data_IF_022257144002
#
_entry.id   IF_022257144002
#
_cell.length_a   1.000
_cell.length_b   1.000
_cell.length_c   1.000
_cell.angle_alpha   90.00
_cell.angle_beta   90.00
_cell.angle_gamma   90.00
#
_symmetry.space_group_name_H-M   'P 1'
#
loop_
_entity.id
_entity.type
_entity.pdbx_description
1 polymer ?
#
# COMPACT_ATOMS: atom_id res chain seq x y z
N UNK A 1 21.78 66.31 -5.61
CA UNK A 1 22.31 67.36 -6.50
C UNK A 1 22.47 66.77 -7.65
N UNK A 2 22.43 67.33 -9.12
CA UNK A 2 22.93 66.49 -10.38
C UNK A 2 23.83 66.68 -11.12
N UNK A 3 23.99 65.88 -11.79
CA UNK A 3 24.96 65.38 -12.95
C UNK A 3 26.58 64.39 -12.57
N UNK A 4 27.28 64.26 -13.02
CA UNK A 4 27.52 63.86 -14.30
C UNK A 4 27.99 62.57 -15.14
N UNK A 5 27.90 61.74 -16.22
CA UNK A 5 28.08 62.25 -17.76
C UNK A 5 27.12 60.93 -18.84
N UNK A 6 27.54 61.14 -20.21
CA UNK A 6 27.25 60.42 -20.98
C UNK A 6 28.06 59.98 -21.75
N UNK A 7 28.60 58.32 -21.83
CA UNK A 7 29.83 57.87 -23.04
C UNK A 7 29.20 56.36 -23.22
N UNK A 8 29.20 55.97 -24.66
CA UNK A 8 29.84 56.31 -26.04
C UNK A 8 30.22 55.49 -26.73
N UNK A 9 29.01 55.08 -27.53
CA UNK A 9 29.58 54.14 -28.61
C UNK A 9 30.50 52.70 -28.60
N UNK A 10 30.30 51.91 -28.84
CA UNK A 10 30.19 51.21 -29.99
C UNK A 10 29.37 49.82 -31.14
N UNK A 11 29.25 50.27 -32.09
CA UNK A 11 28.60 49.00 -32.93
C UNK A 11 29.47 47.16 -33.47
N UNK A 12 28.95 46.74 -34.05
CA UNK A 12 29.70 45.83 -34.90
C UNK A 12 29.99 44.50 -33.56
N UNK A 13 29.05 43.07 -33.90
CA UNK A 13 28.59 42.60 -35.34
C UNK A 13 29.48 41.36 -35.49
N UNK A 14 28.95 40.12 -35.12
CA UNK A 14 28.71 39.20 -35.42
C UNK A 14 27.74 37.86 -35.17
N UNK A 15 27.67 37.42 -35.84
CA UNK A 15 25.95 36.47 -36.25
C UNK A 15 27.00 35.34 -37.16
N UNK A 16 27.68 33.83 -36.49
CA UNK A 16 27.28 32.67 -37.75
C UNK A 16 26.24 31.66 -36.99
N UNK A 17 25.46 31.32 -36.64
CA UNK A 17 24.31 30.24 -37.00
C UNK A 17 25.31 28.89 -37.20
N UNK A 18 25.16 27.99 -36.51
CA UNK A 18 25.87 26.82 -36.83
C UNK A 18 25.34 25.55 -36.13
N UNK A 19 25.05 24.43 -37.12
CA UNK A 19 24.21 23.25 -36.37
C UNK A 19 24.11 22.87 -34.96
N UNK A 20 22.94 22.47 -34.77
CA UNK A 20 23.14 20.97 -34.28
C UNK A 20 21.02 20.54 -34.04
N UNK A 21 20.79 19.62 -35.27
CA UNK A 21 19.48 19.27 -34.84
C UNK A 21 19.30 18.29 -33.85
N UNK A 22 18.29 18.07 -32.76
CA UNK A 22 18.04 17.21 -31.88
C UNK A 22 17.52 16.13 -32.82
N UNK A 23 17.82 14.74 -32.90
CA UNK A 23 17.57 13.89 -33.69
C UNK A 23 16.32 12.92 -32.50
N UNK A 24 14.87 12.57 -33.49
CA UNK A 24 14.15 11.79 -33.20
C UNK A 24 14.67 10.76 -31.95
N UNK A 25 14.30 10.51 -30.97
CA UNK A 25 14.70 9.20 -30.03
C UNK A 25 13.45 8.98 -29.85
N UNK A 26 12.97 7.24 -29.86
CA UNK A 26 12.23 6.41 -29.66
C UNK A 26 10.81 6.92 -28.75
N UNK A 27 9.76 6.93 -29.50
CA UNK A 27 8.68 6.50 -29.10
C UNK A 27 8.80 5.46 -28.41
N UNK A 28 8.88 5.04 -26.93
CA UNK A 28 8.81 4.21 -26.02
C UNK A 28 7.24 3.00 -26.70
N UNK A 29 7.80 1.73 -27.18
CA UNK A 29 6.37 1.42 -27.04
C UNK A 29 5.84 0.75 -25.94
N UNK A 30 4.77 1.25 -25.39
CA UNK A 30 3.86 0.66 -24.57
C UNK A 30 3.67 -0.63 -24.36
N UNK A 31 4.28 -1.79 -24.35
CA UNK A 31 3.98 -3.21 -23.61
C UNK A 31 2.71 -3.14 -23.04
N UNK A 32 2.10 -3.46 -24.13
CA UNK A 32 0.73 -3.79 -23.52
C UNK A 32 0.54 -5.16 -22.33
N UNK A 33 0.20 -4.50 -21.09
CA UNK A 33 -0.10 -5.61 -20.08
C UNK A 33 -0.69 -6.68 -20.18
N UNK A 34 -0.42 -7.68 -21.23
CA UNK A 34 -1.25 -9.07 -21.54
C UNK A 34 -1.38 -9.41 -19.60
N UNK A 35 -3.14 -9.80 -19.10
CA UNK A 35 -2.96 -10.06 -17.89
C UNK A 35 -4.15 -9.93 -17.37
N UNK A 36 -4.78 -8.98 -17.83
CA UNK A 36 -6.34 -8.83 -17.10
C UNK A 36 -7.24 -9.91 -17.10
N UNK A 37 -7.90 -10.56 -16.64
CA UNK A 37 -8.82 -11.78 -16.67
C UNK A 37 -10.27 -11.34 -17.21
N UNK A 38 -10.56 -12.00 -17.97
CA UNK A 38 -11.58 -11.40 -18.88
C UNK A 38 -12.78 -11.66 -18.11
N UNK A 39 -13.21 -12.15 -16.95
CA UNK A 39 -14.11 -12.16 -15.95
C UNK A 39 -14.14 -11.55 -14.74
N UNK A 40 -14.52 -10.71 -13.81
CA UNK A 40 -14.60 -10.82 -12.59
C UNK A 40 -15.86 -10.65 -11.95
N UNK A 41 -16.20 -11.46 -11.13
CA UNK A 41 -17.78 -11.58 -10.83
C UNK A 41 -18.28 -10.21 -9.81
N UNK A 42 -18.64 -9.24 -9.86
CA UNK A 42 -19.60 -8.59 -9.19
C UNK A 42 -20.76 -8.69 -8.77
N UNK A 43 -20.62 -9.28 -7.84
CA UNK A 43 -22.18 -9.02 -7.17
C UNK A 43 -22.21 -7.92 -5.69
N UNK A 44 -23.46 -6.64 -5.82
CA UNK A 44 -24.09 -6.36 -5.22
C UNK A 44 -24.87 -7.22 -4.72
N UNK A 45 -25.78 -7.23 -3.65
CA UNK A 45 -27.09 -8.14 -2.55
C UNK A 45 -28.39 -7.99 -3.95
N UNK A 46 -29.15 -9.02 -4.05
CA UNK A 46 -30.01 -10.29 -4.70
C UNK A 46 -30.02 -10.83 -5.98
N UNK A 47 -29.20 -11.78 -6.17
CA UNK A 47 -29.98 -13.04 -6.60
C UNK A 47 -28.99 -12.77 -8.57
N UNK A 48 -28.30 -14.06 -8.70
CA UNK A 48 -27.99 -14.76 -9.59
C UNK A 48 -28.58 -13.97 -10.72
N UNK A 49 -27.72 -13.51 -11.59
CA UNK A 49 -27.35 -13.20 -13.22
C UNK A 49 -25.88 -13.32 -13.26
N UNK A 50 -25.04 -13.68 -14.00
CA UNK A 50 -23.51 -13.85 -14.34
C UNK A 50 -23.73 -13.15 -15.93
N UNK A 51 -23.74 -11.64 -15.62
CA UNK A 51 -23.71 -10.86 -16.85
C UNK A 51 -21.93 -10.33 -17.22
N UNK A 52 -21.42 -9.72 -18.15
CA UNK A 52 -20.09 -9.65 -18.36
C UNK A 52 -20.68 -8.16 -17.84
N UNK A 53 -20.41 -7.82 -17.11
CA UNK A 53 -20.75 -6.52 -16.46
C UNK A 53 -19.13 -5.46 -16.35
N UNK A 54 -18.94 -4.47 -17.23
CA UNK A 54 -17.40 -3.37 -16.63
C UNK A 54 -17.95 -3.47 -15.72
N UNK A 55 -16.35 -2.68 -15.38
CA UNK A 55 -15.73 -2.70 -13.91
C UNK A 55 -17.29 -1.62 -13.35
N UNK A 56 -17.50 -1.63 -11.89
CA UNK A 56 -18.53 -0.41 -11.35
C UNK A 56 -17.09 1.40 -11.20
N UNK A 57 -17.50 1.66 -12.10
CA UNK A 57 -16.75 3.12 -11.99
C UNK A 57 -16.61 3.71 -10.77
N UNK A 58 -15.86 3.89 -10.11
CA UNK A 58 -15.29 4.95 -8.28
C UNK A 58 -14.67 6.02 -8.89
N UNK A 59 -15.33 6.98 -8.61
CA UNK A 59 -14.75 8.60 -8.59
C UNK A 59 -14.40 8.54 -7.05
N UNK A 60 -13.27 9.66 -6.65
CA UNK A 60 -13.23 10.44 -5.27
C UNK A 60 -14.58 11.28 -4.87
N UNK A 61 -15.63 11.19 -5.62
CA UNK A 61 -16.55 12.06 -5.05
C UNK A 61 -17.83 11.29 -4.63
N UNK A 62 -17.22 9.49 -4.79
CA UNK A 62 -18.38 8.41 -4.79
C UNK A 62 -17.57 8.25 -3.41
N UNK A 63 -18.77 7.27 -2.34
CA UNK A 63 -18.45 6.50 -1.27
C UNK A 63 -17.64 5.45 -1.75
N UNK A 64 -16.24 5.25 -0.39
CA UNK A 64 -15.68 3.46 -0.66
C UNK A 64 -16.57 2.63 -1.30
N UNK A 65 -16.69 1.62 -1.83
CA UNK A 65 -17.49 0.16 -2.07
C UNK A 65 -16.44 -0.94 -1.82
N UNK A 66 -17.60 -1.94 -1.71
CA UNK A 66 -16.73 -3.26 -1.31
C UNK A 66 -17.33 -4.22 -2.99
N UNK A 67 -16.21 -4.64 -3.48
CA UNK A 67 -16.63 -5.48 -4.46
C UNK A 67 -16.14 -6.96 -4.05
N UNK A 68 -16.51 -8.13 -5.36
CA UNK A 68 -15.63 -9.22 -5.67
C UNK A 68 -14.43 -9.12 -6.78
N UNK A 69 -13.59 -9.54 -6.21
CA UNK A 69 -12.41 -10.11 -7.19
C UNK A 69 -11.74 -11.24 -7.71
N UNK A 70 -10.96 -11.46 -8.59
CA UNK A 70 -10.44 -12.56 -8.35
C UNK A 70 -8.79 -12.69 -9.38
N UNK A 71 -7.94 -11.80 -8.48
CA UNK A 71 -6.95 -11.09 -9.08
C UNK A 71 -5.64 -12.37 -8.72
N UNK A 72 -5.84 -12.71 -8.22
CA UNK A 72 -4.59 -13.86 -7.95
C UNK A 72 -4.48 -14.30 -9.43
N UNK A 73 -4.80 -14.37 -9.94
CA UNK A 73 -3.52 -15.03 -11.99
C UNK A 73 -3.11 -13.55 -12.05
N UNK A 74 -3.27 -12.40 -11.31
CA UNK A 74 -1.80 -11.14 -11.81
C UNK A 74 -0.89 -11.51 -10.91
N UNK A 75 -0.97 -12.45 -10.13
CA UNK A 75 0.66 -12.52 -9.73
C UNK A 75 1.46 -13.85 -9.94
N UNK A 76 2.66 -14.20 -9.91
CA UNK A 76 3.45 -15.44 -10.00
C UNK A 76 3.22 -16.44 -8.92
N UNK A 77 3.16 -17.47 -9.05
CA UNK A 77 3.21 -18.53 -7.92
C UNK A 77 4.31 -18.55 -7.09
N UNK A 78 5.53 -17.94 -7.66
CA UNK A 78 6.81 -18.05 -7.49
C UNK A 78 6.95 -16.65 -6.55
N UNK A 79 6.99 -16.12 -5.81
CA UNK A 79 8.26 -14.97 -5.23
C UNK A 79 9.62 -15.40 -4.37
N UNK A 80 10.45 -14.13 -4.24
CA UNK A 80 11.56 -13.92 -3.29
C UNK A 80 11.15 -13.64 -2.28
N UNK A 81 10.61 -13.88 -1.49
CA UNK A 81 10.10 -13.23 0.19
C UNK A 81 11.27 -13.48 1.06
N UNK A 82 11.75 -12.04 1.03
CA UNK A 82 12.86 -12.40 2.66
C UNK A 82 12.57 -11.37 3.47
N UNK A 83 13.21 -11.67 4.97
CA UNK A 83 12.95 -10.51 5.90
C UNK A 83 13.76 -9.54 5.71
N UNK A 84 13.59 -8.48 5.76
CA UNK A 84 14.31 -7.30 5.75
C UNK A 84 14.60 -6.96 7.21
N UNK A 85 16.00 -6.68 7.36
CA UNK A 85 16.51 -7.14 8.46
C UNK A 85 16.94 -5.69 8.59
N UNK A 86 16.43 -4.86 9.61
CA UNK A 86 16.75 -3.50 9.99
C UNK A 86 16.64 -3.42 11.73
N UNK A 87 17.74 -2.69 11.95
CA UNK A 87 17.76 -2.63 13.64
C UNK A 87 16.88 -1.87 14.19
N UNK A 88 15.91 -1.27 13.66
CA UNK A 88 14.93 -0.93 14.20
C UNK A 88 13.93 -1.68 14.75
N UNK A 89 13.61 -2.50 14.03
CA UNK A 89 12.89 -3.78 14.17
C UNK A 89 13.05 -4.79 15.30
N UNK A 90 15.00 -4.87 15.18
CA UNK A 90 15.65 -5.89 16.40
C UNK A 90 15.29 -4.97 17.03
N UNK A 91 15.41 -3.71 17.94
CA UNK A 91 14.83 -2.94 18.58
C UNK A 91 13.93 -2.84 19.63
N UNK A 92 12.73 -3.61 18.85
CA UNK A 92 11.48 -3.89 19.58
C UNK A 92 11.45 -4.80 20.32
N UNK A 93 12.20 -5.90 20.01
CA UNK A 93 12.23 -6.71 21.41
C UNK A 93 12.81 -7.95 20.10
N UNK A 94 13.43 -9.61 20.43
CA UNK A 94 13.61 -10.58 20.01
C UNK A 94 12.15 -11.75 20.34
N UNK A 95 11.37 -12.03 19.40
CA UNK A 95 10.53 -12.32 19.18
C UNK A 95 9.17 -11.39 18.09
N UNK A 96 9.80 -10.12 17.64
CA UNK A 96 9.44 -9.29 16.85
C UNK A 96 7.79 -9.28 16.67
N UNK A 97 7.14 -8.02 17.16
CA UNK A 97 5.65 -7.68 17.55
C UNK A 97 5.30 -7.10 16.03
N UNK A 98 6.72 -6.53 15.53
CA UNK A 98 6.69 -5.69 14.13
C UNK A 98 7.80 -6.49 13.11
N UNK A 99 7.78 -6.72 11.60
CA UNK A 99 8.75 -6.96 11.14
C UNK A 99 8.14 -6.82 9.46
N UNK A 100 9.20 -6.70 8.87
CA UNK A 100 9.26 -6.14 7.18
C UNK A 100 9.69 -7.15 6.68
N UNK A 101 9.10 -7.32 5.67
CA UNK A 101 9.24 -8.38 4.31
C UNK A 101 9.33 -7.75 2.89
N UNK A 102 10.62 -8.52 2.05
CA UNK A 102 11.04 -7.54 1.00
C UNK A 102 10.20 -8.55 -0.06
N UNK A 103 10.19 -8.34 -1.29
CA UNK A 103 9.64 -8.99 -2.40
C UNK A 103 8.48 -10.05 -2.21
N UNK A 104 7.49 -9.14 -1.28
CA UNK A 104 5.92 -10.17 -1.58
C UNK A 104 5.07 -9.73 -2.39
N UNK A 105 5.33 -8.00 -3.14
CA UNK A 105 4.90 -8.33 -4.63
C UNK A 105 6.24 -8.14 -4.74
N UNK A 106 6.19 -8.13 -6.84
CA UNK A 106 7.55 -7.57 -7.24
C UNK A 106 6.87 -6.67 -8.17
N UNK A 107 7.56 -5.51 -8.55
CA UNK A 107 7.19 -4.08 -8.91
C UNK A 107 6.46 -4.34 -10.16
N UNK A 108 6.41 -5.42 -10.79
CA UNK A 108 5.24 -5.61 -11.99
C UNK A 108 4.21 -6.25 -11.56
N UNK A 109 4.01 -7.13 -10.26
CA UNK A 109 2.79 -7.33 -9.74
C UNK A 109 2.01 -5.93 -8.95
N UNK A 110 2.53 -5.39 -8.52
CA UNK A 110 2.10 -4.21 -8.05
C UNK A 110 1.58 -3.59 -8.92
N UNK A 111 1.90 -2.86 -10.70
CA UNK A 111 1.09 -1.99 -11.46
C UNK A 111 0.30 -3.06 -12.03
N UNK A 112 0.55 -4.01 -12.31
CA UNK A 112 -1.02 -4.95 -12.52
C UNK A 112 -1.74 -4.83 -11.66
N UNK A 113 -1.95 -5.11 -10.12
CA UNK A 113 -3.11 -4.68 -8.93
C UNK A 113 -3.46 -3.09 -8.96
N UNK A 114 -2.19 -2.18 -9.66
CA UNK A 114 -2.88 -0.97 -9.21
C UNK A 114 -4.03 -0.64 -9.83
N UNK A 115 -3.25 -1.16 -11.57
CA UNK A 115 -3.83 -1.15 -12.82
C UNK A 115 -5.58 -1.77 -12.60
N UNK A 116 -5.67 -2.84 -12.03
CA UNK A 116 -6.98 -3.58 -11.55
C UNK A 116 -7.51 -3.16 -10.84
N UNK A 117 -7.32 -2.19 -9.64
CA UNK A 117 -7.62 -1.56 -8.89
C UNK A 117 -8.45 -0.32 -9.58
N UNK A 118 -7.53 0.63 -9.96
CA UNK A 118 -7.90 2.01 -10.56
C UNK A 118 -8.90 1.88 -11.94
N UNK A 119 -8.87 0.80 -12.36
CA UNK A 119 -9.88 0.33 -13.50
C UNK A 119 -11.57 -0.10 -12.64
N UNK A 120 -11.51 -0.06 -11.65
CA UNK A 120 -12.58 0.06 -10.19
C UNK A 120 -12.62 1.59 -10.23
N UNK A 121 -11.32 2.17 -9.49
CA UNK A 121 -11.58 3.73 -8.83
C UNK A 121 -11.90 3.40 -7.00
N UNK A 122 -11.36 4.44 -6.73
CA UNK A 122 -11.48 4.84 -5.52
C UNK A 122 -12.37 5.31 -4.44
N UNK A 123 -12.92 5.43 -3.70
CA UNK A 123 -14.35 6.42 -3.00
C UNK A 123 -13.69 7.11 -1.95
N UNK A 124 -13.95 7.91 -1.22
CA UNK A 124 -13.67 8.37 0.06
C UNK A 124 -14.77 7.95 0.76
N UNK A 125 -14.19 7.94 2.27
CA UNK A 125 -13.74 7.60 3.67
C UNK A 125 -15.01 8.24 4.48
N UNK A 126 -15.62 7.68 5.68
CA UNK A 126 -16.67 8.84 6.33
C UNK A 126 -16.00 9.43 7.26
N UNK A 127 -14.18 9.37 7.40
CA UNK A 127 -13.40 10.15 8.32
C UNK A 127 -12.88 11.76 7.49
N UNK A 128 -12.98 12.55 8.31
CA UNK A 128 -12.74 13.56 7.96
C UNK A 128 -11.18 14.01 7.33
N UNK A 129 -11.13 14.40 6.23
CA UNK A 129 -9.97 14.31 5.77
C UNK A 129 -8.27 14.67 6.42
N UNK A 130 -8.82 15.72 7.04
CA UNK A 130 -7.61 15.89 8.06
C UNK A 130 -7.19 14.82 9.12
N UNK A 131 -7.93 13.94 9.57
CA UNK A 131 -7.56 12.75 9.99
C UNK A 131 -6.96 11.30 9.47
N UNK A 132 -7.74 11.45 8.19
CA UNK A 132 -7.58 10.69 6.89
C UNK A 132 -8.42 10.94 5.98
N UNK A 133 -7.04 10.86 4.81
CA UNK A 133 -7.05 11.68 3.71
C UNK A 133 -7.55 10.73 2.44
N UNK A 134 -6.92 9.33 2.53
CA UNK A 134 -7.09 8.36 1.60
C UNK A 134 -8.27 8.60 0.73
N UNK A 135 -8.62 7.93 -0.72
CA UNK A 135 -9.28 7.42 -0.91
C UNK A 135 -9.39 5.54 -0.40
N UNK A 136 -10.40 4.97 -1.10
CA UNK A 136 -9.92 3.55 -0.70
C UNK A 136 -11.23 2.30 -1.59
N UNK A 137 -10.83 1.43 -2.09
CA UNK A 137 -11.96 0.22 -1.89
C UNK A 137 -11.29 -0.63 -1.41
N UNK A 138 -12.19 -1.16 -1.60
CA UNK A 138 -12.33 -2.89 -0.47
C UNK A 138 -12.64 -4.05 -1.47
N UNK A 139 -12.23 -4.72 -1.56
CA UNK A 139 -12.52 -6.17 -2.25
C UNK A 139 -12.56 -7.56 -1.53
N UNK A 140 -13.25 -8.37 -1.98
CA UNK A 140 -12.93 -9.54 -1.00
C UNK A 140 -12.61 -10.95 -2.11
N UNK A 141 -11.56 -10.79 -1.84
CA UNK A 141 -10.73 -12.23 -3.03
C UNK A 141 -9.96 -13.40 -2.46
N UNK A 142 -10.08 -14.43 -2.40
CA UNK A 142 -9.71 -15.52 -1.85
C UNK A 142 -8.36 -15.63 -3.01
N UNK A 143 -8.96 -15.60 -4.43
CA UNK A 143 -7.58 -15.86 -5.20
C UNK A 143 -6.39 -15.67 -4.95
N UNK A 144 -6.50 -14.06 -4.68
CA UNK A 144 -5.04 -12.82 -4.39
C UNK A 144 -4.65 -13.53 -2.93
N UNK A 145 -6.26 -14.04 -2.00
CA UNK A 145 -5.88 -14.72 -0.22
C UNK A 145 -4.66 -15.52 -0.67
N UNK A 146 -4.87 -16.99 -1.32
CA UNK A 146 -4.17 -18.20 -1.81
C UNK A 146 -2.94 -17.88 -1.45
N UNK A 147 -2.41 -17.29 -2.97
CA UNK A 147 -1.35 -17.06 -3.41
C UNK A 147 -0.37 -16.00 -2.44
N UNK A 148 -1.09 -15.06 -2.04
CA UNK A 148 -0.16 -14.11 -0.87
C UNK A 148 -0.03 -15.05 0.83
N UNK A 149 -0.57 -15.88 0.96
CA UNK A 149 -0.93 -17.04 1.62
C UNK A 149 0.56 -17.70 1.69
N UNK A 150 0.49 -18.37 0.24
CA UNK A 150 1.18 -19.16 0.10
C UNK A 150 2.94 -18.67 -0.01
N UNK A 151 3.00 -17.70 -0.37
CA UNK A 151 4.25 -16.84 0.09
C UNK A 151 4.46 -16.17 1.63
N UNK A 152 3.35 -15.71 2.47
CA UNK A 152 3.45 -15.31 4.21
C UNK A 152 3.71 -16.45 4.80
N UNK A 153 3.03 -17.71 4.33
CA UNK A 153 2.94 -18.83 5.53
C UNK A 153 4.17 -19.08 6.02
N UNK A 154 5.66 -19.30 5.73
CA UNK A 154 6.92 -19.48 6.50
C UNK A 154 7.68 -18.15 7.30
N UNK A 155 6.94 -17.13 6.91
CA UNK A 155 7.33 -15.74 7.41
C UNK A 155 6.80 -14.99 8.58
N UNK A 156 5.68 -15.61 8.88
CA UNK A 156 4.61 -15.15 9.87
C UNK A 156 4.87 -15.70 11.06
N UNK A 157 5.06 -15.36 12.41
CA UNK A 157 4.59 -16.34 13.56
C UNK A 157 3.80 -17.52 13.66
N UNK A 158 4.49 -18.77 13.18
CA UNK A 158 3.10 -19.76 12.80
C UNK A 158 2.19 -20.32 14.36
N UNK A 159 2.74 -19.99 15.57
CA UNK A 159 1.76 -20.22 16.42
C UNK A 159 2.22 -18.42 17.36
N UNK A 160 1.27 -18.45 17.79
CA UNK A 160 1.02 -17.41 19.04
C UNK A 160 0.11 -18.02 20.56
N UNK A 161 0.91 -17.51 21.41
CA UNK A 161 0.23 -17.74 22.57
C UNK A 161 -0.68 -16.34 23.08
N UNK A 162 -2.01 -16.76 23.68
CA UNK A 162 -2.92 -15.73 23.93
C UNK A 162 -4.21 -15.95 25.26
N UNK A 163 -3.81 -15.69 26.39
CA UNK A 163 -4.90 -15.84 27.47
C UNK A 163 -4.67 -17.54 27.64
N UNK A 164 -3.78 -17.76 27.62
CA UNK A 164 -3.27 -19.31 28.36
C UNK A 164 -3.55 -20.12 26.67
N UNK A 165 -4.08 -19.85 25.44
CA UNK A 165 -4.15 -21.01 24.91
C UNK A 165 -3.12 -20.41 23.56
N UNK A 166 -3.10 -21.30 23.04
CA UNK A 166 -2.10 -21.58 21.82
C UNK A 166 -3.38 -21.12 20.15
N UNK A 167 -2.39 -20.36 19.19
CA UNK A 167 -3.51 -20.27 18.23
C UNK A 167 -2.51 -20.23 17.49
N UNK A 168 -2.74 -20.90 15.90
CA UNK A 168 -2.37 -21.36 14.72
C UNK A 168 -2.40 -20.20 13.56
N UNK A 169 -1.40 -19.77 12.80
CA UNK A 169 -1.98 -18.79 11.75
C UNK A 169 -2.47 -19.90 10.42
N UNK A 170 -3.25 -19.23 9.88
CA UNK A 170 -4.56 -20.33 9.40
C UNK A 170 -5.22 -19.75 8.15
N UNK A 171 -4.43 -18.46 7.50
CA UNK A 171 -4.45 -17.85 6.26
C UNK A 171 -4.40 -16.36 6.59
N UNK A 172 -5.02 -15.42 5.48
CA UNK A 172 -4.55 -13.80 5.72
C UNK A 172 -6.68 -13.68 5.53
N UNK A 173 -6.62 -12.56 6.14
CA UNK A 173 -8.49 -12.12 6.18
C UNK A 173 -8.57 -11.88 4.33
N UNK A 174 -9.57 -12.73 3.67
CA UNK A 174 -10.15 -12.19 2.40
C UNK A 174 -10.88 -10.87 1.68
N UNK A 175 -10.75 -10.25 2.79
CA UNK A 175 -11.57 -8.71 3.28
C UNK A 175 -10.05 -7.88 2.51
N UNK A 176 -9.52 -7.50 1.70
CA UNK A 176 -8.04 -6.86 1.15
C UNK A 176 -8.91 -5.41 1.11
N UNK A 177 -8.13 -4.19 1.75
CA UNK A 177 -8.45 -2.65 1.69
C UNK A 177 -7.35 -2.40 0.76
N UNK A 178 -7.71 -1.91 0.24
CA UNK A 178 -6.73 -0.65 -0.96
C UNK A 178 -6.91 0.24 -0.70
N UNK A 179 -5.65 1.40 -0.71
CA UNK A 179 -5.73 2.60 -0.10
C UNK A 179 -4.86 3.85 -1.09
N UNK A 180 -5.72 4.47 -1.74
CA UNK A 180 -4.84 5.76 -2.40
C UNK A 180 -4.81 6.71 -2.09
N UNK A 181 -3.82 7.85 -2.05
CA UNK A 181 -3.31 8.28 -1.41
C UNK A 181 -2.89 10.17 -2.14
N UNK A 182 -3.25 11.33 -2.01
CA UNK A 182 -2.79 12.08 -2.88
C UNK A 182 -1.97 13.28 -1.78
N UNK A 183 -1.48 14.02 -3.02
CA UNK A 183 -0.66 14.86 -2.09
C UNK A 183 -1.86 15.53 -1.06
N UNK A 184 -1.23 15.81 -0.13
CA UNK A 184 -2.00 16.62 1.61
C UNK A 184 -2.79 15.24 2.07
N UNK A 185 -3.08 14.02 1.61
CA UNK A 185 -3.71 13.04 2.45
C UNK A 185 -2.93 12.22 3.11
N UNK A 186 -3.14 11.83 4.40
CA UNK A 186 -2.42 11.35 5.07
C UNK A 186 -3.55 10.20 6.61
N UNK A 187 -2.69 9.08 7.46
CA UNK A 187 -3.73 8.88 8.60
C UNK A 187 -3.20 8.80 9.84
N UNK A 188 -4.00 9.80 10.15
CA UNK A 188 -3.14 10.17 11.79
C UNK A 188 -3.27 8.89 12.66
N UNK A 189 -2.54 9.29 13.96
CA UNK A 189 -1.91 8.01 14.50
C UNK A 189 -3.09 7.20 15.42
N UNK A 190 -3.28 5.84 15.54
CA UNK A 190 -3.91 5.17 15.67
C UNK A 190 -3.56 3.41 15.94
N UNK A 191 -4.64 2.99 16.59
CA UNK A 191 -3.89 0.91 16.19
C UNK A 191 -5.14 0.53 15.88
N UNK A 192 -4.77 0.21 14.92
CA UNK A 192 -6.00 -1.15 14.23
C UNK A 192 -6.74 -2.18 15.00
N UNK A 193 -7.49 -2.37 14.48
CA UNK A 193 -8.43 -3.40 15.40
C UNK A 193 -8.82 -4.96 15.03
N UNK A 194 -9.16 -5.58 15.86
CA UNK A 194 -8.88 -7.40 14.55
C UNK A 194 -10.41 -7.07 14.18
N UNK A 195 -9.74 -8.07 13.25
CA UNK A 195 -11.36 -9.13 12.58
C UNK A 195 -11.56 -10.27 13.48
N UNK A 196 -12.90 -10.75 13.61
CA UNK A 196 -13.18 -11.79 14.36
C UNK A 196 -14.08 -12.43 13.24
N UNK A 197 -13.50 -13.77 12.70
CA UNK A 197 -14.46 -14.22 11.62
C UNK A 197 -15.61 -15.46 12.23
N UNK A 198 -15.24 -15.86 13.46
CA UNK A 198 -16.08 -16.93 14.47
C UNK A 198 -15.05 -16.58 16.05
N UNK A 199 -15.63 -17.44 17.23
CA UNK A 199 -15.11 -17.85 18.72
C UNK A 199 -13.59 -17.87 18.32
N UNK A 200 -13.54 -18.91 16.94
CA UNK A 200 -12.08 -19.27 17.45
C UNK A 200 -11.28 -18.95 16.72
N UNK A 201 -11.71 -18.09 15.50
CA UNK A 201 -10.88 -17.21 14.45
C UNK A 201 -10.74 -16.02 14.26
N UNK A 202 -9.29 -15.10 14.67
CA UNK A 202 -9.45 -13.72 14.69
C UNK A 202 -7.94 -13.26 13.93
N UNK A 203 -8.34 -12.15 13.08
CA UNK A 203 -6.83 -11.44 13.35
C UNK A 203 -5.89 -11.02 14.10
N UNK A 204 -4.71 -11.32 14.10
CA UNK A 204 -3.57 -10.77 15.24
C UNK A 204 -2.87 -10.08 15.14
N UNK A 205 -2.11 -10.00 13.55
CA UNK A 205 -1.21 -8.94 12.88
C UNK A 205 -2.23 -8.31 11.30
N UNK A 206 -1.80 -6.96 11.26
CA UNK A 206 -1.87 -6.68 10.15
C UNK A 206 -1.10 -6.50 9.30
N UNK A 207 -1.42 -6.40 7.94
CA UNK A 207 -0.32 -6.72 6.69
C UNK A 207 -0.52 -5.88 5.76
N UNK A 208 0.52 -4.97 5.89
CA UNK A 208 0.49 -3.80 5.02
C UNK A 208 1.28 -4.19 3.97
N UNK A 209 0.77 -4.10 2.59
CA UNK A 209 1.91 -3.94 1.15
C UNK A 209 1.90 -2.96 0.77
N UNK A 210 3.13 -1.83 0.32
CA UNK A 210 3.33 -0.72 -0.45
C UNK A 210 3.33 -1.41 -1.75
N UNK A 211 2.37 -0.20 -2.89
CA UNK A 211 2.36 -1.26 -4.33
C UNK A 211 3.03 -0.27 -5.16
N UNK A 212 3.53 0.86 -4.80
CA UNK A 212 4.34 1.91 -5.23
C UNK A 212 5.67 2.41 -4.20
N UNK A 213 6.70 2.78 -5.08
CA UNK A 213 8.00 3.28 -3.82
C UNK A 213 7.66 4.70 -3.88
N UNK A 214 7.34 5.84 -2.63
CA UNK A 214 7.29 6.88 -2.35
C UNK A 214 8.97 7.70 -2.30
N UNK A 215 8.94 8.63 -2.70
CA UNK A 215 10.71 9.47 -2.15
C UNK A 215 10.36 10.03 -1.10
N UNK A 216 11.67 9.40 -0.51
CA UNK A 216 11.42 10.49 1.79
C UNK A 216 10.96 11.80 1.33
N UNK A 217 11.33 12.88 0.51
CA UNK A 217 11.31 13.43 0.69
C UNK A 217 9.74 14.40 0.49
N UNK A 218 8.95 13.36 -0.06
CA UNK A 218 7.52 13.49 -0.31
C UNK A 218 6.70 12.77 1.04
N UNK A 219 7.82 12.35 1.94
CA UNK A 219 6.69 11.76 3.04
C UNK A 219 6.20 10.30 2.84
N UNK A 220 5.28 10.38 2.87
CA UNK A 220 3.99 9.23 2.99
C UNK A 220 4.50 7.75 3.85
N UNK A 221 5.77 7.81 4.60
CA UNK A 221 6.20 6.71 5.19
C UNK A 221 5.15 5.95 6.40
N UNK A 222 4.64 4.42 7.04
CA UNK A 222 4.28 4.10 7.63
C UNK A 222 5.31 4.77 9.09
N UNK A 223 4.23 5.48 10.21
CA UNK A 223 5.50 5.68 11.24
C UNK A 223 5.00 4.90 12.50
N UNK A 224 5.75 4.07 13.70
CA UNK A 224 5.41 3.18 14.72
C UNK A 224 6.19 3.87 15.85
N UNK A 225 4.93 4.33 16.80
CA UNK A 225 5.27 4.87 18.07
C UNK A 225 5.56 4.18 19.20
N UNK A 226 6.03 4.85 20.06
CA UNK A 226 6.01 3.76 21.91
C UNK A 226 6.24 4.49 23.00
N UNK A 227 5.99 3.86 24.12
CA UNK A 227 6.39 4.65 25.38
C UNK A 227 5.30 5.47 25.62
N UNK A 228 5.37 6.86 26.41
CA UNK A 228 4.48 7.38 27.21
C UNK A 228 4.45 8.54 26.71
N UNK A 229 5.50 9.06 25.63
CA UNK A 229 5.40 10.24 24.92
C UNK A 229 4.73 9.97 23.46
N UNK A 230 3.90 9.36 22.97
CA UNK A 230 3.49 8.76 22.26
C UNK A 230 3.11 9.18 21.13
N UNK A 231 3.58 10.59 20.79
CA UNK A 231 2.92 10.92 19.29
C UNK A 231 4.26 12.10 18.98
N UNK A 232 4.95 12.08 19.53
CA UNK A 232 6.32 13.45 18.94
C UNK A 232 6.83 12.90 17.50
N UNK A 233 7.63 12.06 18.31
CA UNK A 233 8.78 11.40 17.74
C UNK A 233 8.96 9.72 17.07
N UNK A 234 8.85 9.36 15.95
CA UNK A 234 8.64 8.10 16.01
C UNK A 234 9.79 7.43 16.05
N UNK A 235 9.14 6.11 16.79
CA UNK A 235 11.01 4.68 16.90
C UNK A 235 11.19 4.27 15.53
N UNK A 236 9.96 4.07 15.12
CA UNK A 236 10.13 3.23 13.70
C UNK A 236 9.55 4.19 12.00
N UNK A 237 10.07 4.19 11.05
CA UNK A 237 9.61 4.98 10.17
C UNK A 237 9.66 3.95 8.89
N UNK A 238 8.99 3.15 8.16
CA UNK A 238 8.57 2.62 7.05
C UNK A 238 8.36 3.61 6.01
N UNK A 239 9.31 3.40 4.76
CA UNK A 239 8.77 4.23 3.76
C UNK A 239 8.17 3.32 2.84
N UNK A 240 7.44 3.91 2.19
CA UNK A 240 7.00 3.07 0.59
C UNK A 240 7.46 2.57 -0.15
N UNK A 241 8.03 1.24 -0.16
CA UNK A 241 9.14 0.80 -1.06
C UNK A 241 7.65 -0.25 -2.25
N UNK A 242 8.31 -0.34 -3.43
CA UNK A 242 7.09 -1.18 -4.04
C UNK A 242 7.10 -2.34 -4.17
N UNK A 243 6.43 -3.52 -3.19
CA UNK A 243 6.90 -4.98 -3.03
C UNK A 243 6.90 -5.00 -1.67
N UNK A 244 7.69 -3.82 -0.90
CA UNK A 244 7.88 -4.06 0.77
C UNK A 244 6.50 -4.89 1.27
N UNK A 245 6.44 -5.51 2.32
CA UNK A 245 5.46 -5.26 2.72
C UNK A 245 5.83 -5.53 4.98
N UNK A 246 5.01 -4.48 5.20
CA UNK A 246 5.08 -4.54 6.78
C UNK A 246 4.00 -4.86 7.96
N UNK A 247 4.44 -6.30 8.91
CA UNK A 247 3.80 -6.80 9.44
C UNK A 247 4.16 -6.45 10.85
N UNK A 248 2.78 -6.49 11.71
CA UNK A 248 2.36 -5.63 12.99
C UNK A 248 1.02 -5.60 13.91
N UNK A 249 1.60 -6.06 15.14
CA UNK A 249 0.74 -6.62 15.75
C UNK A 249 -0.55 -5.49 16.09
N UNK A 250 -1.78 -6.57 16.03
CA UNK A 250 -3.51 -5.57 16.32
C UNK A 250 -3.95 -6.16 17.53
N UNK A 251 -4.47 -5.65 18.06
CA UNK A 251 -5.13 -6.57 19.17
C UNK A 251 -5.80 -7.43 18.67
N UNK A 252 -5.54 -8.85 19.58
CA UNK A 252 -5.25 -8.88 20.99
C UNK A 252 -3.80 -9.15 21.48
N UNK A 253 -3.54 -8.92 22.53
CA UNK A 253 -2.44 -8.99 22.97
C UNK A 253 -1.21 -8.10 22.83
N UNK A 254 -0.99 -7.31 21.92
CA UNK A 254 -0.60 -6.26 21.54
C UNK A 254 -1.39 -5.00 20.47
N UNK A 255 -1.16 -4.05 20.66
CA UNK A 255 -1.47 -3.05 19.67
C UNK A 255 -0.66 -2.14 19.59
N UNK A 256 -0.13 -1.77 18.21
CA UNK A 256 0.95 -1.08 17.81
C UNK A 256 0.47 0.25 17.33
N UNK A 257 0.99 1.53 18.30
CA UNK A 257 0.15 3.08 17.69
C UNK A 257 0.94 3.33 17.07
N UNK A 258 0.12 3.75 15.76
CA UNK A 258 1.39 4.10 14.08
C UNK A 258 0.01 5.18 13.40
N UNK A 259 1.21 5.54 12.49
CA UNK A 259 0.27 6.19 11.43
C UNK A 259 0.57 6.47 10.11
N UNK A 260 0.35 7.29 9.35
CA UNK A 260 0.50 7.34 7.81
C UNK A 260 1.14 8.73 8.05
N UNK A 261 2.17 9.19 7.74
CA UNK A 261 2.45 10.52 7.69
C UNK A 261 1.76 10.94 5.82
N UNK A 262 2.09 12.18 6.11
CA UNK A 262 1.71 13.12 5.48
C UNK A 262 2.14 12.96 3.88
N UNK A 263 1.45 12.85 2.44
CA UNK A 263 2.29 12.47 1.23
C UNK A 263 2.58 14.19 0.66
N UNK A 264 3.57 14.68 0.46
CA UNK A 264 3.60 15.91 -0.04
C UNK A 264 3.98 15.42 -1.38
N UNK A 265 4.01 14.89 -2.42
CA UNK A 265 4.05 14.48 -3.58
C UNK A 265 4.10 13.39 -4.16
N UNK A 266 3.02 13.49 -5.13
CA UNK A 266 3.30 11.84 -5.90
C UNK A 266 2.17 11.17 -5.51
N UNK A 267 1.75 10.01 -5.36
CA UNK A 267 0.56 9.19 -4.90
C UNK A 267 0.89 8.40 -4.44
N UNK A 268 0.56 7.61 -3.45
CA UNK A 268 0.44 6.47 -2.72
C UNK A 268 -0.21 5.41 -2.65
N UNK A 269 0.10 4.33 -3.01
CA UNK A 269 -1.42 3.18 -2.84
C UNK A 269 -0.37 2.03 -1.89
N UNK A 270 -1.44 1.56 -1.15
CA UNK A 270 -1.09 0.56 -0.26
C UNK A 270 -2.16 -0.24 0.59
N UNK A 271 -2.06 -2.19 0.29
CA UNK A 271 -3.16 -2.69 0.24
C UNK A 271 -2.59 -3.59 1.41
N UNK A 272 -3.71 -3.79 2.07
CA UNK A 272 -3.91 -4.42 3.45
C UNK A 272 -4.98 -5.40 3.70
N UNK A 273 -4.43 -6.56 4.07
CA UNK A 273 -5.08 -7.49 5.31
C UNK A 273 -4.43 -7.89 6.21
N UNK A 274 -4.87 -9.01 7.02
CA UNK A 274 -4.51 -9.42 8.24
C UNK A 274 -4.28 -10.47 8.45
N UNK A 275 -3.28 -11.14 8.82
CA UNK A 275 -2.96 -12.70 9.19
C UNK A 275 -3.80 -13.57 10.50
N UNK A 276 -4.81 -14.08 9.72
CA UNK A 276 -5.65 -14.82 10.60
C UNK A 276 -5.06 -16.28 11.59
N UNK A 277 -5.58 -16.04 12.80
CA UNK A 277 -5.06 -17.44 13.26
C UNK A 277 -6.38 -18.03 14.25
N UNK A 278 -5.99 -19.34 14.14
CA UNK A 278 -7.09 -20.27 14.71
C UNK A 278 -6.57 -20.81 16.08
N UNK A 279 -7.44 -20.95 16.78
CA UNK A 279 -7.41 -21.14 18.33
C UNK A 279 -7.20 -22.74 18.44
N UNK A 280 -5.98 -23.68 18.95
CA UNK A 280 -5.98 -24.75 18.93
C UNK A 280 -6.85 -25.43 20.20
N UNK A 281 -7.52 -26.33 20.05
CA UNK A 281 -8.41 -26.93 20.98
C UNK A 281 -7.52 -27.93 21.93
#
# INVERSE_FOLDING_TARGET
AMGRNQAGRSEEGHDPTNGMQPTNSNVGQEEAVAGLPEETTYTHETKHKVARREAPQVTASDHEIEVRTEWGPLLSHTADVRARVDEATLSYGAGSTLFSLDGVFSPVECKRLIHAAEAIGFGYTDYLKAYRGNLRLITVDQSLTDVVWGRLKGMVPPMVELDGYEWRACGLNECWRLAKYSPGDRFGAHCDANFKRNACEISMFTVNVYMNSVHPEHGGATRFYGGSNARTEPRLVVQPEAGLAVLFRQPPGAALLHDGEELAGGEKFLFRSDVMYRRVQ
#
